data_IF_081092769346
#
_entry.id   IF_081092769346
#
_cell.length_a   1.000
_cell.length_b   1.000
_cell.length_c   1.000
_cell.angle_alpha   90.00
_cell.angle_beta   90.00
_cell.angle_gamma   90.00
#
_symmetry.space_group_name_H-M   'P 1'
#
loop_
_entity.id
_entity.type
_entity.pdbx_description
1 polymer ?
#
# COMPACT_ATOMS: atom_id res chain seq x y z
N UNK A 1 -4.59 2.76 -4.76
CA UNK A 1 -4.33 4.09 -5.51
C UNK A 1 -4.14 4.90 -4.26
N UNK A 2 -5.29 5.08 -3.39
CA UNK A 2 -5.82 6.23 -2.64
C UNK A 2 -4.64 6.56 -1.83
N UNK A 3 -3.76 5.81 -1.45
CA UNK A 3 -2.62 6.04 -0.71
C UNK A 3 -1.54 6.85 -1.51
N UNK A 4 -1.03 6.46 -2.84
CA UNK A 4 0.09 7.39 -3.35
C UNK A 4 -0.73 8.88 -3.18
N UNK A 5 -2.41 9.11 -3.66
CA UNK A 5 -2.90 10.42 -4.00
C UNK A 5 -2.43 11.60 -2.60
N UNK A 6 -2.67 10.63 -1.26
CA UNK A 6 -2.55 10.74 -0.26
C UNK A 6 -1.06 11.75 0.05
N UNK A 7 -0.30 10.84 -0.22
CA UNK A 7 1.30 11.21 -0.22
C UNK A 7 1.48 12.42 -1.21
N UNK A 8 1.19 12.65 -2.43
CA UNK A 8 1.18 13.39 -3.74
C UNK A 8 0.62 14.84 -2.79
N UNK A 9 -0.62 14.66 -2.55
CA UNK A 9 -0.94 16.07 -1.59
C UNK A 9 -0.79 16.42 -0.33
N UNK A 10 -0.19 15.70 0.75
CA UNK A 10 0.62 15.71 1.62
C UNK A 10 2.03 16.00 1.84
N UNK A 11 3.09 15.80 0.39
CA UNK A 11 4.18 16.15 0.65
C UNK A 11 4.87 17.06 -0.54
N UNK A 12 5.85 17.71 -0.70
CA UNK A 12 6.13 18.44 -1.91
C UNK A 12 7.00 17.40 -2.96
N UNK A 13 6.06 17.71 -3.90
CA UNK A 13 6.01 16.51 -5.29
C UNK A 13 7.75 16.83 -5.77
N UNK A 14 8.72 18.00 -5.23
CA UNK A 14 9.97 18.11 -5.92
C UNK A 14 11.13 17.09 -5.15
N UNK A 15 10.60 16.91 -3.44
CA UNK A 15 11.32 16.01 -3.04
C UNK A 15 11.10 14.91 -2.79
N UNK A 16 10.11 14.80 -3.34
CA UNK A 16 9.51 13.05 -2.58
C UNK A 16 9.00 12.27 -4.09
N UNK A 17 9.35 10.88 -3.72
CA UNK A 17 8.96 10.41 -4.98
C UNK A 17 8.71 8.44 -4.36
N UNK A 18 7.96 7.78 -4.89
CA UNK A 18 7.17 6.51 -4.15
C UNK A 18 7.45 6.03 -5.06
N UNK A 19 8.51 4.76 -4.83
CA UNK A 19 8.65 3.60 -5.34
C UNK A 19 8.43 2.63 -5.01
N UNK A 20 7.40 1.85 -5.91
CA UNK A 20 6.37 0.89 -5.91
C UNK A 20 6.60 -0.17 -6.87
N UNK A 21 6.48 -1.60 -6.64
CA UNK A 21 6.60 -2.81 -7.41
C UNK A 21 5.22 -2.40 -8.06
N UNK A 22 4.11 -2.39 -7.60
CA UNK A 22 2.81 -2.85 -8.25
C UNK A 22 2.21 -1.46 -7.58
N UNK A 23 1.21 -1.32 -8.66
CA UNK A 23 0.02 -0.32 -8.06
C UNK A 23 -1.50 -1.02 -8.08
N UNK A 24 -2.22 -1.51 -7.03
CA UNK A 24 -3.49 -1.56 -7.65
C UNK A 24 -4.25 -0.95 -6.86
N UNK A 25 -5.70 -1.85 -7.88
CA UNK A 25 -7.14 -1.20 -8.10
C UNK A 25 -7.63 0.27 -7.17
N UNK A 26 -7.60 -0.41 -5.65
CA UNK A 26 -8.09 -0.19 -4.66
C UNK A 26 -8.20 -0.19 -3.17
N UNK A 27 -8.49 0.32 -1.91
CA UNK A 27 -8.62 0.16 -0.57
C UNK A 27 -9.95 -0.73 -0.13
N UNK A 28 -10.25 -1.59 0.44
CA UNK A 28 -11.54 -2.62 0.69
C UNK A 28 -11.68 -1.62 2.02
N UNK A 29 -13.42 -2.40 2.66
CA UNK A 29 -13.69 -1.41 3.67
C UNK A 29 -13.23 -1.41 4.91
N UNK A 30 -12.33 -2.45 4.83
CA UNK A 30 -11.52 -3.00 6.18
C UNK A 30 -9.60 -2.23 5.68
N UNK A 31 -9.34 -1.47 5.32
CA UNK A 31 -8.46 -0.53 4.77
C UNK A 31 -7.14 -1.77 3.99
N UNK A 32 -7.61 -2.79 3.49
CA UNK A 32 -6.45 -3.59 2.31
C UNK A 32 -6.62 -3.19 1.73
N UNK A 33 -5.28 -3.46 0.74
CA UNK A 33 -5.10 -3.34 -0.98
C UNK A 33 -5.93 -4.27 -1.55
N UNK A 34 -6.57 -4.21 -2.83
CA UNK A 34 -7.34 -4.54 -3.13
C UNK A 34 -6.92 -5.10 -4.67
N UNK A 35 -6.47 -5.72 -5.49
CA UNK A 35 -6.47 -7.67 -5.12
C UNK A 35 -5.51 -7.67 -3.67
N UNK A 36 -4.21 -7.07 -4.19
CA UNK A 36 -3.36 -6.69 -2.82
C UNK A 36 -3.14 -8.37 -2.20
N UNK A 37 -2.25 -8.49 -1.35
CA UNK A 37 -1.64 -9.67 -0.47
C UNK A 37 -2.30 -9.92 0.81
N UNK A 38 -2.99 -9.22 1.34
CA UNK A 38 -3.99 -9.56 2.83
C UNK A 38 -2.66 -9.03 3.44
N UNK A 39 -2.33 -9.57 4.59
CA UNK A 39 -1.50 -8.82 5.69
C UNK A 39 -0.04 -9.22 5.23
N UNK A 40 1.11 -8.52 4.98
CA UNK A 40 2.24 -8.76 4.63
C UNK A 40 3.28 -9.51 6.06
N UNK A 41 3.03 -8.99 7.08
CA UNK A 41 3.45 -9.22 8.35
C UNK A 41 3.43 -11.04 8.67
N UNK A 42 1.89 -11.22 8.50
CA UNK A 42 1.67 -12.33 8.62
C UNK A 42 2.11 -13.64 7.51
N UNK A 43 2.03 -12.97 6.34
CA UNK A 43 2.63 -13.67 5.00
C UNK A 43 4.17 -14.24 5.62
N UNK A 44 4.93 -12.91 5.91
CA UNK A 44 6.10 -13.20 5.55
C UNK A 44 6.75 -13.76 7.25
N UNK A 45 5.97 -13.35 8.19
CA UNK A 45 6.69 -13.99 9.89
C UNK A 45 5.95 -14.70 10.61
N UNK A 46 4.43 -14.89 10.41
CA UNK A 46 3.34 -15.35 11.03
C UNK A 46 3.81 -17.06 11.38
N UNK A 47 3.11 -17.10 12.81
CA UNK A 47 2.98 -18.85 12.36
C UNK A 47 2.88 -19.91 11.70
N UNK A 48 3.64 -20.71 11.24
CA UNK A 48 3.66 -21.12 10.23
C UNK A 48 3.30 -22.80 11.44
N UNK A 49 1.85 -23.21 11.14
CA UNK A 49 1.92 -24.99 11.26
C UNK A 49 2.03 -25.57 10.33
#
# INVERSE_FOLDING_TARGET
PEGIDHVRKTFPEDRTTVWCAAIDECLNEHKYIVPGLGDAGDLCFGGKE
#
